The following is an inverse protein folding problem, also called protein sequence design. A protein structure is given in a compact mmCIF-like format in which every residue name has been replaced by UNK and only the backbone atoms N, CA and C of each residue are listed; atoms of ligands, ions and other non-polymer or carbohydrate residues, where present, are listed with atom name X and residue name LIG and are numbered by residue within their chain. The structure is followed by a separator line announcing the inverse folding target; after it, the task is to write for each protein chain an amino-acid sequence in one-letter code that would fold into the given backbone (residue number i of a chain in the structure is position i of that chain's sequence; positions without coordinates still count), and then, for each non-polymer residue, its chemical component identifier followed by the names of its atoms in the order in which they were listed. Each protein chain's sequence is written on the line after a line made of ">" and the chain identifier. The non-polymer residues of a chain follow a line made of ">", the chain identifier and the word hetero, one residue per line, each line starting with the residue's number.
data_IF_137128655357
#
_entry.id   IF_137128655357
#
_cell.length_a   1.000
_cell.length_b   1.000
_cell.length_c   1.000
_cell.angle_alpha   90.00
_cell.angle_beta   90.00
_cell.angle_gamma   90.00
#
_symmetry.space_group_name_H-M   'P 1'
#
loop_
_entity.id
_entity.type
_entity.pdbx_description
1 polymer ?
#
# COMPACT_ATOMS: atom_id res chain seq x y z
N UNK A 1 33.11 -40.08 -24.90
CA UNK A 1 33.40 -38.26 -24.54
C UNK A 1 31.94 -37.97 -25.05
N UNK A 2 31.19 -37.86 -24.35
CA UNK A 2 30.06 -37.00 -24.38
C UNK A 2 29.98 -35.91 -24.18
N UNK A 3 29.67 -34.67 -25.02
CA UNK A 3 29.53 -33.18 -24.45
C UNK A 3 28.21 -33.35 -24.16
N UNK A 4 28.38 -32.88 -22.43
CA UNK A 4 27.20 -32.39 -21.98
C UNK A 4 26.74 -30.76 -22.03
N UNK A 5 25.71 -30.46 -22.82
CA UNK A 5 25.96 -29.16 -23.30
C UNK A 5 25.07 -28.60 -21.98
N UNK A 6 25.30 -27.67 -21.04
CA UNK A 6 24.64 -26.90 -19.86
C UNK A 6 23.92 -26.21 -20.54
N UNK A 7 22.03 -26.59 -20.56
CA UNK A 7 21.34 -25.07 -21.11
C UNK A 7 20.73 -24.88 -19.72
N UNK A 8 21.84 -24.46 -18.56
CA UNK A 8 20.93 -23.61 -17.41
C UNK A 8 20.77 -22.57 -17.55
N UNK A 9 21.07 -21.59 -18.53
CA UNK A 9 21.47 -20.07 -18.50
C UNK A 9 19.78 -19.29 -18.55
N UNK A 10 18.74 -20.32 -18.72
CA UNK A 10 17.51 -19.50 -19.04
C UNK A 10 16.39 -19.42 -18.33
N UNK A 11 16.61 -20.07 -17.09
CA UNK A 11 15.67 -19.88 -16.33
C UNK A 11 15.37 -19.20 -15.06
N UNK A 12 16.56 -18.17 -14.80
CA UNK A 12 16.90 -17.55 -13.98
C UNK A 12 16.33 -15.83 -14.19
N UNK A 13 16.53 -15.72 -15.55
CA UNK A 13 15.77 -14.55 -16.16
C UNK A 13 14.19 -14.59 -15.80
N UNK A 14 13.48 -15.20 -16.84
CA UNK A 14 11.92 -15.34 -16.33
C UNK A 14 11.59 -15.36 -14.67
N UNK A 15 12.18 -16.34 -14.08
CA UNK A 15 12.03 -16.25 -12.89
C UNK A 15 12.33 -14.65 -11.75
N UNK A 16 13.38 -13.92 -11.73
CA UNK A 16 13.31 -12.68 -11.66
C UNK A 16 12.45 -11.66 -12.20
N UNK A 17 12.34 -11.95 -14.10
CA UNK A 17 11.07 -10.65 -14.58
C UNK A 17 9.49 -10.95 -13.73
N UNK A 18 9.43 -12.48 -13.37
CA UNK A 18 8.21 -12.51 -12.96
C UNK A 18 7.83 -12.25 -11.39
N UNK A 19 9.46 -11.81 -10.85
CA UNK A 19 9.13 -11.57 -9.21
C UNK A 19 8.90 -9.42 -9.62
N UNK A 20 9.56 -9.73 -10.28
CA UNK A 20 9.39 -8.17 -10.45
C UNK A 20 8.28 -7.63 -10.81
N UNK A 21 7.60 -8.29 -11.97
CA UNK A 21 6.17 -7.49 -11.90
C UNK A 21 5.28 -7.76 -10.84
N UNK A 22 5.51 -9.15 -10.01
CA UNK A 22 4.47 -9.74 -8.95
C UNK A 22 4.62 -8.30 -8.06
N UNK A 23 5.79 -7.73 -8.00
CA UNK A 23 6.15 -7.08 -6.44
C UNK A 23 5.41 -5.26 -7.02
N UNK A 24 5.43 -5.16 -8.92
CA UNK A 24 4.51 -4.32 -9.27
C UNK A 24 3.57 -4.10 -8.90
N UNK A 25 3.28 -5.26 -8.96
CA UNK A 25 1.31 -5.43 -9.11
C UNK A 25 0.63 -5.49 -7.81
N UNK A 26 1.51 -5.94 -6.67
CA UNK A 26 1.12 -5.32 -5.44
C UNK A 26 1.22 -4.71 -5.17
N UNK A 27 2.32 -3.51 -5.03
CA UNK A 27 2.27 -2.27 -4.55
C UNK A 27 1.85 -1.16 -5.64
N UNK A 28 1.26 -1.14 -6.72
CA UNK A 28 0.68 -0.25 -7.68
C UNK A 28 -0.60 -0.68 -7.72
N UNK A 29 -0.68 -1.66 -9.05
CA UNK A 29 -1.94 -2.08 -9.69
C UNK A 29 -2.98 -2.73 -8.84
N UNK A 30 -2.83 -3.39 -7.71
CA UNK A 30 -3.71 -4.12 -6.79
C UNK A 30 -4.78 -2.91 -6.29
N UNK A 31 -3.75 -1.90 -6.05
CA UNK A 31 -4.66 -0.57 -5.30
C UNK A 31 -5.98 0.07 -6.12
N UNK A 32 -5.68 -0.21 -7.36
CA UNK A 32 -6.16 0.21 -8.44
C UNK A 32 -7.31 -0.40 -8.68
N UNK A 33 -6.73 -1.48 -8.93
CA UNK A 33 -8.08 -2.58 -9.70
C UNK A 33 -9.25 -2.98 -8.31
N UNK A 34 -8.77 -3.02 -7.50
CA UNK A 34 -9.79 -2.43 -5.97
C UNK A 34 -10.98 -1.62 -6.33
N UNK A 35 -10.64 -0.82 -6.71
CA UNK A 35 -11.58 0.35 -6.11
C UNK A 35 -13.09 0.24 -7.34
N UNK A 36 -13.31 0.04 -8.72
CA UNK A 36 -14.75 -0.14 -8.99
C UNK A 36 -14.85 -1.91 -8.43
N UNK A 37 -14.27 -2.78 -7.72
CA UNK A 37 -15.06 -3.48 -6.95
C UNK A 37 -15.67 -3.26 -5.55
N UNK A 38 -15.35 -2.11 -5.09
CA UNK A 38 -15.36 -1.49 -3.59
C UNK A 38 -16.58 -0.38 -3.42
N UNK A 39 -16.04 0.74 -4.55
CA UNK A 39 -16.66 1.50 -4.68
C UNK A 39 -17.78 1.96 -5.50
N UNK A 40 -19.16 1.92 -5.40
CA UNK A 40 -20.32 1.37 -6.36
C UNK A 40 -20.31 3.01 -7.27
N UNK A 41 -19.51 3.80 -6.44
CA UNK A 41 -19.67 5.54 -7.45
C UNK A 41 -18.64 4.99 -8.73
N UNK A 42 -17.40 4.64 -8.27
CA UNK A 42 -16.77 3.99 -9.84
C UNK A 42 -16.70 3.84 -10.92
N UNK A 43 -17.05 4.61 -11.54
CA UNK A 43 -17.32 4.67 -13.27
C UNK A 43 -16.35 3.54 -13.53
N UNK A 44 -16.79 2.75 -14.68
CA UNK A 44 -16.18 1.97 -15.70
C UNK A 44 -15.92 2.59 -17.17
N UNK A 45 -15.23 1.38 -17.57
CA UNK A 45 -14.61 2.31 -19.03
C UNK A 45 -12.97 3.04 -18.96
N UNK A 46 -12.49 3.22 -20.20
CA UNK A 46 -11.40 3.98 -20.05
C UNK A 46 -11.40 5.44 -19.60
N UNK A 47 -12.14 5.92 -18.95
CA UNK A 47 -13.07 7.34 -18.49
C UNK A 47 -12.57 7.11 -16.98
N UNK A 48 -12.85 5.80 -16.52
CA UNK A 48 -13.39 5.67 -15.20
C UNK A 48 -11.85 5.15 -14.60
N UNK A 49 -11.71 4.32 -15.42
CA UNK A 49 -9.76 3.80 -15.15
C UNK A 49 -8.92 5.08 -15.04
N UNK A 50 -9.33 6.57 -15.91
CA UNK A 50 -8.60 7.56 -15.97
C UNK A 50 -8.54 8.27 -14.31
N UNK A 51 -9.99 8.28 -14.28
CA UNK A 51 -10.74 8.93 -13.25
C UNK A 51 -9.54 8.59 -12.03
N UNK A 52 -9.99 6.97 -11.44
CA UNK A 52 -9.56 6.15 -10.73
C UNK A 52 -8.02 6.87 -10.28
N UNK A 53 -7.26 7.05 -11.30
CA UNK A 53 -5.59 6.96 -11.74
C UNK A 53 -5.15 8.05 -11.15
N UNK A 54 -6.06 9.52 -11.35
CA UNK A 54 -6.04 10.93 -11.35
C UNK A 54 -6.67 11.51 -10.40
N UNK A 55 -7.60 10.92 -9.41
CA UNK A 55 -8.93 11.49 -8.67
C UNK A 55 -8.70 11.22 -7.38
N UNK A 56 -8.13 9.70 -7.42
CA UNK A 56 -8.54 9.20 -5.99
C UNK A 56 -7.19 9.61 -4.97
N UNK A 57 -7.25 9.88 -3.75
CA UNK A 57 -6.67 10.19 -2.95
C UNK A 57 -5.96 9.52 -2.03
N UNK A 58 -6.65 7.80 -2.16
CA UNK A 58 -6.39 6.65 -1.34
C UNK A 58 -5.37 6.19 -2.15
N UNK A 59 -5.57 5.96 -3.95
CA UNK A 59 -4.45 5.32 -4.39
C UNK A 59 -3.39 6.03 -4.63
N UNK A 60 -3.39 7.55 -4.75
CA UNK A 60 -2.14 8.51 -4.36
C UNK A 60 -1.26 8.33 -2.96
N UNK A 61 -2.21 7.98 -1.95
CA UNK A 61 -1.62 7.94 -0.80
C UNK A 61 -0.90 6.84 -0.89
N UNK A 62 -1.09 5.92 -1.33
CA UNK A 62 -0.79 4.12 -0.78
C UNK A 62 0.28 4.26 -2.42
N UNK A 63 0.80 4.83 -3.13
CA UNK A 63 1.91 4.70 -4.03
C UNK A 63 2.94 5.76 -3.67
N UNK A 64 2.68 7.05 -3.23
CA UNK A 64 3.62 7.64 -2.45
C UNK A 64 4.06 7.22 -1.13
N UNK A 65 3.28 6.49 -0.29
CA UNK A 65 3.92 5.59 0.93
C UNK A 65 4.79 4.43 0.67
N UNK A 66 4.65 3.59 -0.47
CA UNK A 66 5.57 2.84 -1.15
C UNK A 66 6.70 3.26 -1.74
N UNK A 67 6.82 4.31 -2.25
CA UNK A 67 7.91 5.00 -2.33
C UNK A 67 9.01 5.67 -0.83
N UNK A 68 8.44 6.07 -0.02
CA UNK A 68 8.80 6.39 1.04
C UNK A 68 8.96 5.15 1.68
N UNK A 69 8.22 4.29 2.01
CA UNK A 69 8.46 2.82 2.51
C UNK A 69 10.51 2.17 2.26
N UNK A 70 10.37 1.98 1.35
CA UNK A 70 11.03 1.24 -0.17
C UNK A 70 12.26 2.81 0.93
N UNK A 71 12.35 3.81 0.33
CA UNK A 71 13.45 4.76 0.89
C UNK A 71 13.93 4.67 2.45
N UNK A 72 12.85 4.25 3.58
CA UNK A 72 12.92 4.46 4.77
C UNK A 72 13.92 3.22 5.30
N UNK A 73 13.04 1.81 4.22
CA UNK A 73 14.04 0.57 4.26
C UNK A 73 15.61 0.30 4.61
N UNK A 74 15.52 0.99 3.31
CA UNK A 74 17.14 1.57 2.97
C UNK A 74 17.63 2.32 3.64
N UNK A 75 17.35 3.12 4.94
CA UNK A 75 17.87 3.91 6.14
C UNK A 75 18.14 5.31 5.60
N UNK A 76 17.89 5.65 4.04
CA UNK A 76 17.56 6.71 3.84
C UNK A 76 16.95 7.73 4.96
N UNK A 77 17.91 8.83 5.63
CA UNK A 77 17.07 9.80 6.14
C UNK A 77 16.72 11.10 5.65
N UNK A 78 14.99 11.69 6.73
CA UNK A 78 14.78 12.38 6.43
C UNK A 78 13.88 12.67 4.94
N UNK A 79 14.50 11.67 3.71
CA UNK A 79 13.31 12.25 2.74
C UNK A 79 12.19 11.04 2.87
N UNK A 80 12.29 9.80 3.62
CA UNK A 80 11.32 9.48 3.69
C UNK A 80 10.10 9.93 4.24
N UNK A 81 10.51 10.72 5.19
CA UNK A 81 9.18 11.72 6.03
C UNK A 81 9.18 12.88 5.37
N UNK A 82 9.88 13.57 4.91
CA UNK A 82 9.57 14.34 3.79
C UNK A 82 8.28 14.14 2.68
N UNK A 83 8.68 13.20 1.59
CA UNK A 83 7.47 12.42 1.06
C UNK A 83 6.92 11.92 1.43
N UNK A 84 6.14 11.46 2.82
CA UNK A 84 5.24 11.38 3.76
C UNK A 84 4.28 12.60 4.16
N UNK A 85 5.41 13.52 4.52
CA UNK A 85 4.63 15.10 4.42
C UNK A 85 4.45 15.46 3.83
N UNK A 86 4.72 15.51 1.93
CA UNK A 86 4.13 16.27 1.26
C UNK A 86 2.72 15.27 0.58
N UNK A 87 2.83 14.23 0.72
CA UNK A 87 1.42 13.07 0.47
C UNK A 87 0.69 13.06 1.51
N UNK A 88 0.66 13.75 2.62
CA UNK A 88 -0.29 14.28 3.53
C UNK A 88 -0.72 15.54 3.38
N UNK A 89 -0.37 16.31 3.00
CA UNK A 89 -0.31 17.97 2.23
C UNK A 89 -1.56 17.41 1.04
N UNK A 90 -0.89 16.66 0.22
CA UNK A 90 -1.75 16.04 -1.12
C UNK A 90 -3.02 15.68 -1.32
N UNK A 91 -3.05 14.26 0.17
CA UNK A 91 -4.22 13.73 -0.07
C UNK A 91 -5.08 13.64 1.25
N UNK A 92 -4.50 14.51 2.07
CA UNK A 92 -5.43 14.53 3.62
C UNK A 92 -4.99 13.09 3.95
N UNK A 93 -4.19 12.27 3.66
CA UNK A 93 -4.05 11.04 4.87
C UNK A 93 -2.64 11.13 4.74
N UNK A 94 -2.21 10.69 6.01
CA UNK A 94 -1.17 10.48 6.75
C UNK A 94 -0.42 8.87 6.93
N UNK A 95 0.87 8.28 6.36
CA UNK A 95 1.23 7.90 6.54
C UNK A 95 2.60 7.08 6.70
N UNK A 96 3.18 6.61 8.03
CA UNK A 96 4.24 6.93 8.58
C UNK A 96 5.12 6.16 7.23
N UNK A 97 5.90 6.58 7.15
CA UNK A 97 7.15 5.38 6.22
C UNK A 97 7.53 4.16 6.88
N UNK A 98 7.23 3.95 8.21
CA UNK A 98 7.83 2.45 8.75
C UNK A 98 6.40 2.06 8.83
N UNK A 99 5.17 2.00 8.09
CA UNK A 99 4.40 1.62 8.39
C UNK A 99 4.09 0.28 7.09
N UNK A 100 3.82 -0.81 7.19
CA UNK A 100 3.63 -1.67 6.53
C UNK A 100 1.99 -2.16 5.86
N UNK A 101 2.04 -1.74 4.44
CA UNK A 101 0.52 -1.96 4.27
C UNK A 101 0.44 -2.96 3.02
N UNK A 102 -0.38 -4.09 3.42
CA UNK A 102 -0.77 -5.31 2.44
C UNK A 102 -1.08 -4.65 1.28
N UNK A 103 -1.49 -5.66 0.30
CA UNK A 103 -1.78 -5.62 -1.49
C UNK A 103 -3.10 -5.07 -1.18
N UNK A 104 -3.97 -4.61 -2.05
CA UNK A 104 -5.59 -4.66 -2.53
C UNK A 104 -6.39 -3.57 -1.47
N UNK A 105 -5.05 -3.11 -0.43
CA UNK A 105 -6.23 -2.13 0.87
C UNK A 105 -6.61 -0.94 -0.54
N UNK A 106 -7.56 -0.52 0.05
CA UNK A 106 -8.83 0.74 -0.98
C UNK A 106 -9.23 1.42 0.50
N UNK A 107 -8.88 3.24 0.36
CA UNK A 107 -8.91 4.17 1.44
C UNK A 107 -9.97 4.79 0.81
N UNK A 108 -11.32 4.65 1.29
CA UNK A 108 -12.54 5.47 0.82
C UNK A 108 -12.47 6.49 1.37
N UNK A 109 -12.32 7.89 0.62
CA UNK A 109 -12.65 9.43 0.90
C UNK A 109 -11.18 9.96 2.00
N UNK A 110 -10.82 9.07 2.56
CA UNK A 110 -9.53 9.00 3.57
C UNK A 110 -8.97 10.29 4.27
N UNK A 111 -9.79 11.51 4.17
CA UNK A 111 -9.91 12.52 5.06
C UNK A 111 -9.63 12.56 6.24
N UNK A 112 -8.54 12.63 6.75
CA UNK A 112 -8.05 12.63 8.26
C UNK A 112 -7.68 11.05 8.81
N UNK A 113 -7.46 10.10 7.56
CA UNK A 113 -6.49 8.86 7.70
C UNK A 113 -5.67 8.82 8.38
N UNK A 114 -4.94 8.44 9.13
CA UNK A 114 -3.76 8.42 10.32
C UNK A 114 -2.82 6.94 10.45
N UNK A 115 -1.42 6.63 9.96
CA UNK A 115 -0.98 4.97 10.20
C UNK A 115 0.33 5.57 10.42
N UNK A 116 0.04 5.42 11.95
CA UNK A 116 1.04 5.07 12.52
C UNK A 116 2.69 4.33 12.27
N UNK A 117 3.43 4.67 12.25
CA UNK A 117 5.28 4.10 12.26
C UNK A 117 4.82 2.21 12.35
N UNK A 118 4.24 2.16 13.30
CA UNK A 118 3.89 0.23 13.71
C UNK A 118 3.21 -0.22 13.24
N UNK A 119 2.03 0.28 12.58
CA UNK A 119 0.80 -0.14 11.78
C UNK A 119 1.01 -1.14 11.52
N UNK A 120 0.65 -2.46 11.11
CA UNK A 120 0.04 -3.49 10.50
C UNK A 120 -0.85 -3.81 9.40
N UNK A 121 -1.18 -3.24 8.24
CA UNK A 121 -2.28 -3.24 7.70
C UNK A 121 -2.29 -4.29 6.87
N UNK A 122 -3.22 -5.23 6.99
CA UNK A 122 -3.45 -6.95 5.73
C UNK A 122 -3.68 -6.25 4.38
N UNK A 123 -3.75 -7.41 3.68
CA UNK A 123 -4.31 -7.46 2.51
C UNK A 123 -5.75 -7.28 2.32
N UNK A 124 -6.28 -6.45 1.05
CA UNK A 124 -7.50 -6.41 0.85
C UNK A 124 -8.01 -5.87 2.18
N UNK A 125 -7.58 -4.91 2.81
CA UNK A 125 -8.16 -3.68 3.89
C UNK A 125 -9.26 -2.52 3.47
N UNK A 126 -10.29 -2.41 3.82
CA UNK A 126 -10.66 -1.30 3.33
C UNK A 126 -10.60 0.22 4.36
N UNK A 127 -10.31 0.90 4.64
CA UNK A 127 -10.41 2.08 5.48
C UNK A 127 -11.60 3.50 5.09
N UNK A 128 -11.89 3.82 5.68
CA UNK A 128 -12.85 4.92 6.03
C UNK A 128 -12.08 6.44 6.57
N UNK A 129 -12.58 7.20 6.08
CA UNK A 129 -12.42 8.58 6.43
C UNK A 129 -12.38 8.66 8.18
N UNK A 130 -11.20 9.41 8.68
CA UNK A 130 -11.05 9.44 10.18
C UNK A 130 -10.35 8.36 10.99
N UNK A 131 -9.79 7.30 10.34
CA UNK A 131 -9.63 6.20 11.28
C UNK A 131 -8.12 6.54 11.42
N UNK A 132 -7.63 5.77 12.59
CA UNK A 132 -6.40 5.91 13.27
C UNK A 132 -6.05 4.62 13.59
N UNK A 133 -4.78 4.57 12.84
CA UNK A 133 -3.81 2.97 13.49
C UNK A 133 -2.62 3.51 13.85
N UNK A 134 -2.42 3.55 15.00
CA UNK A 134 -0.98 3.70 15.68
C UNK A 134 -1.06 3.51 17.20
N UNK A 135 0.24 3.58 17.98
CA UNK A 135 -0.15 3.34 19.16
C UNK A 135 -0.55 4.25 20.20
N UNK A 136 -0.99 4.30 21.29
CA UNK A 136 -1.20 5.42 21.79
C UNK A 136 -0.41 6.21 23.08
N UNK A 137 0.68 6.09 22.33
CA UNK A 137 2.50 6.85 22.83
C UNK A 137 2.61 6.86 24.27
N UNK A 138 1.73 5.94 24.73
CA UNK A 138 2.19 5.29 26.46
C UNK A 138 3.07 4.60 26.82
N UNK A 139 3.53 3.35 25.68
CA UNK A 139 4.62 1.98 26.02
C UNK A 139 5.45 2.48 24.70
N UNK A 140 6.58 2.59 25.44
CA UNK A 140 7.85 2.12 23.91
C UNK A 140 7.50 0.55 24.11
N UNK A 141 7.31 -0.48 23.37
CA UNK A 141 7.37 -1.52 23.39
C UNK A 141 6.34 -2.83 23.66
N UNK A 142 5.00 -1.92 23.42
CA UNK A 142 3.61 -3.15 23.47
C UNK A 142 2.55 -2.91 22.52
N UNK A 143 3.16 -2.62 21.20
CA UNK A 143 2.04 -2.48 20.48
C UNK A 143 1.38 -3.75 19.78
N UNK A 144 0.67 -4.16 21.11
CA UNK A 144 -0.73 -4.43 20.67
C UNK A 144 -2.09 -4.08 20.29
N UNK A 145 -1.28 -3.28 19.38
CA UNK A 145 -2.92 -2.68 18.73
C UNK A 145 -4.08 -3.73 17.76
N UNK A 146 -4.85 -4.04 17.52
CA UNK A 146 -5.51 -4.98 17.18
C UNK A 146 -5.35 -5.03 15.71
N UNK A 147 -4.71 -5.79 15.16
CA UNK A 147 -4.57 -5.64 13.41
C UNK A 147 -5.92 -4.88 12.94
N UNK A 148 -5.82 -4.51 12.18
CA UNK A 148 -6.19 -3.48 11.11
C UNK A 148 -7.89 -4.62 10.23
N UNK A 149 -7.57 -6.08 10.75
CA UNK A 149 -8.25 -7.72 10.60
C UNK A 149 -9.27 -7.36 11.59
N UNK A 150 -9.38 -6.85 12.60
CA UNK A 150 -10.47 -7.10 13.59
C UNK A 150 -11.25 -5.81 13.10
N UNK A 151 -11.06 -4.14 12.30
CA UNK A 151 -12.02 -3.43 11.88
C UNK A 151 -12.71 -3.98 10.57
N UNK A 152 -12.45 -4.81 9.49
CA UNK A 152 -13.31 -5.16 8.50
C UNK A 152 -14.33 -6.16 9.20
N UNK A 153 -14.04 -6.88 9.87
CA UNK A 153 -15.31 -7.77 10.69
C UNK A 153 -16.45 -6.84 11.39
N UNK A 154 -16.05 -5.42 12.15
CA UNK A 154 -17.00 -4.65 12.36
C UNK A 154 -18.14 -3.95 11.71
N UNK A 155 -17.68 -3.78 10.38
CA UNK A 155 -18.59 -3.47 9.32
C UNK A 155 -19.56 -3.95 8.44
N UNK A 156 -19.36 -5.67 8.24
CA UNK A 156 -20.13 -6.70 8.03
C UNK A 156 -20.98 -6.99 9.32
N UNK A 157 -21.72 -6.02 9.35
CA UNK A 157 -22.87 -6.44 10.50
C UNK A 157 -24.23 -5.87 10.32
#
# INVERSE_FOLDING_TARGET
>A
MRFQSDRQGGMGTVSWLKKLWQSFYDNFISHVLVVPERDPAARTGFFGWLEIVLCYPGVHAIWLHRIAHWLWELGVPVLPRLISHINRFLTNIEIHPGAKIGKGVFIDHGAGVVIGETAEVGDNVTMYQGVTLGGTGKERGSDTQPSATMWSSALER
#
